data_IF_410488103109
#
_entry.id   IF_410488103109
#
_cell.length_a   1.000
_cell.length_b   1.000
_cell.length_c   1.000
_cell.angle_alpha   90.00
_cell.angle_beta   90.00
_cell.angle_gamma   90.00
#
_symmetry.space_group_name_H-M   'P 1'
#
loop_
_entity.id
_entity.type
_entity.pdbx_description
1 polymer ?
#
# COMPACT_ATOMS: atom_id res chain seq x y z
N UNK A 1 -5.83 38.36 -44.76
CA UNK A 1 -6.97 39.48 -44.32
C UNK A 1 -6.56 39.99 -43.02
N UNK A 2 -5.86 40.84 -42.82
CA UNK A 2 -4.96 41.61 -41.73
C UNK A 2 -5.91 42.00 -40.30
N UNK A 3 -5.21 42.63 -39.59
CA UNK A 3 -5.67 43.35 -38.61
C UNK A 3 -5.93 43.06 -37.09
N UNK A 4 -5.24 43.56 -35.97
CA UNK A 4 -4.26 44.77 -35.08
C UNK A 4 -4.28 44.51 -33.94
N UNK A 5 -3.00 44.82 -33.63
CA UNK A 5 -2.30 44.93 -32.37
C UNK A 5 -2.73 45.72 -31.52
N UNK A 6 -3.58 45.98 -30.42
CA UNK A 6 -3.16 46.96 -29.41
C UNK A 6 -2.22 46.44 -28.08
N UNK A 7 -1.25 46.94 -27.94
CA UNK A 7 -0.88 47.10 -26.26
C UNK A 7 -1.33 48.42 -25.34
N UNK A 8 -1.25 47.70 -24.73
CA UNK A 8 -1.54 48.60 -23.14
C UNK A 8 -0.65 48.40 -21.88
N UNK A 9 0.37 49.24 -21.99
CA UNK A 9 0.98 49.31 -20.79
C UNK A 9 0.80 50.47 -19.82
N UNK A 10 0.46 50.05 -18.61
CA UNK A 10 0.83 51.11 -17.50
C UNK A 10 1.10 50.50 -16.25
N UNK A 11 2.62 50.27 -15.64
CA UNK A 11 3.08 50.89 -15.04
C UNK A 11 3.05 50.84 -13.28
N UNK A 12 4.27 50.33 -12.92
CA UNK A 12 5.02 50.30 -11.45
C UNK A 12 4.00 50.75 -10.59
N UNK A 13 4.48 49.82 -9.04
CA UNK A 13 4.71 51.22 -7.97
C UNK A 13 5.39 50.02 -7.47
N UNK A 14 7.28 50.35 -6.93
CA UNK A 14 7.66 49.83 -5.21
C UNK A 14 7.36 50.51 -3.89
N UNK A 15 7.19 49.37 -3.39
CA UNK A 15 7.73 49.57 -1.85
C UNK A 15 8.53 48.58 -0.96
N UNK A 16 9.54 49.03 -0.94
CA UNK A 16 11.00 48.39 -0.28
C UNK A 16 10.62 48.16 0.92
N UNK A 17 10.65 47.83 1.84
CA UNK A 17 10.85 47.87 3.13
C UNK A 17 12.28 46.57 3.74
N UNK A 18 13.27 47.30 4.06
CA UNK A 18 14.75 46.75 4.63
C UNK A 18 14.45 46.37 6.03
N UNK A 19 14.34 45.09 6.44
CA UNK A 19 14.49 44.99 7.72
C UNK A 19 15.94 43.50 8.15
N UNK A 20 16.84 43.90 8.01
CA UNK A 20 18.06 43.48 8.79
C UNK A 20 17.77 42.97 10.15
N UNK A 21 17.43 42.13 10.50
CA UNK A 21 18.05 41.62 11.99
C UNK A 21 19.75 40.30 11.65
N UNK A 22 20.31 40.21 12.63
CA UNK A 22 21.43 40.17 12.72
C UNK A 22 21.77 38.68 13.07
N UNK A 23 22.99 38.01 12.56
CA UNK A 23 23.26 37.22 12.75
C UNK A 23 23.96 36.46 14.11
N UNK A 24 22.75 35.74 14.74
CA UNK A 24 24.12 35.45 16.21
C UNK A 24 23.87 32.84 15.69
N UNK A 25 24.94 32.83 17.04
CA UNK A 25 25.60 31.40 16.22
C UNK A 25 24.60 30.65 17.27
N UNK A 26 24.93 29.26 16.72
CA UNK A 26 25.54 27.67 17.91
C UNK A 26 24.05 27.75 18.58
N UNK A 27 22.87 26.20 18.11
CA UNK A 27 22.87 25.22 19.01
C UNK A 27 22.24 24.25 18.21
N UNK A 28 22.65 23.09 18.03
CA UNK A 28 21.79 21.94 17.42
C UNK A 28 21.06 21.16 18.23
N UNK A 29 19.54 21.63 18.11
CA UNK A 29 18.36 20.88 18.95
C UNK A 29 17.93 20.63 17.57
N UNK A 30 17.61 19.39 17.09
CA UNK A 30 17.07 18.65 15.99
C UNK A 30 15.52 18.20 16.97
N UNK A 31 14.77 19.40 16.84
CA UNK A 31 12.96 19.12 17.05
C UNK A 31 12.86 19.17 15.64
N UNK A 32 12.16 17.82 15.75
CA UNK A 32 11.51 17.01 14.77
C UNK A 32 9.87 17.44 15.09
N UNK A 33 9.52 18.74 14.25
CA UNK A 33 8.12 19.35 14.41
C UNK A 33 7.53 18.64 13.51
N UNK A 34 6.92 17.83 14.35
CA UNK A 34 5.55 17.22 13.96
C UNK A 34 3.94 18.03 13.85
N UNK A 35 3.90 18.28 12.78
CA UNK A 35 3.23 19.09 12.09
C UNK A 35 2.05 18.75 12.63
N UNK A 36 1.24 19.20 14.02
CA UNK A 36 0.47 18.59 14.13
C UNK A 36 -1.18 18.85 13.00
N UNK A 37 -1.40 18.00 12.29
CA UNK A 37 -2.31 18.48 11.42
C UNK A 37 -3.98 18.87 11.90
N UNK A 38 -4.43 19.49 11.52
CA UNK A 38 -5.35 20.05 12.21
C UNK A 38 -6.53 19.22 11.56
N UNK A 39 -7.32 18.33 12.75
CA UNK A 39 -8.18 17.39 12.88
C UNK A 39 -9.40 16.96 11.62
N UNK A 40 -8.64 16.55 10.76
CA UNK A 40 -9.32 15.63 9.85
C UNK A 40 -9.01 14.43 9.68
N UNK A 41 -9.21 12.99 9.95
CA UNK A 41 -8.97 11.90 10.25
C UNK A 41 -8.35 11.22 8.76
N UNK A 42 -7.53 11.07 8.59
CA UNK A 42 -6.72 10.86 7.41
C UNK A 42 -7.69 9.39 6.68
N UNK A 43 -8.44 9.18 5.79
CA UNK A 43 -9.19 8.11 5.51
C UNK A 43 -8.22 7.16 4.61
N UNK A 44 -7.18 6.18 4.75
CA UNK A 44 -6.57 5.03 3.55
C UNK A 44 -7.30 4.20 3.51
N UNK A 45 -7.51 3.62 2.17
CA UNK A 45 -8.29 2.77 1.39
C UNK A 45 -7.34 1.61 0.97
N UNK A 46 -7.74 0.43 1.51
CA UNK A 46 -6.38 -0.73 1.54
C UNK A 46 -7.59 -1.91 0.98
N UNK A 47 -6.84 -2.53 0.09
CA UNK A 47 -7.53 -3.78 -0.82
C UNK A 47 -6.68 -5.02 -0.27
N UNK A 48 -8.02 -5.70 -0.19
CA UNK A 48 -7.46 -7.37 0.55
C UNK A 48 -8.12 -8.75 0.41
N UNK A 49 -7.96 -10.00 0.39
CA UNK A 49 -8.54 -10.91 0.24
C UNK A 49 -9.08 -11.29 1.03
N UNK A 50 -8.90 -10.90 2.62
CA UNK A 50 -9.48 -11.20 3.82
C UNK A 50 -9.74 -10.43 5.15
N UNK A 51 -10.86 -9.44 4.55
CA UNK A 51 -11.00 -8.39 5.11
C UNK A 51 -12.19 -8.74 6.53
N UNK A 52 -12.42 -10.09 6.31
CA UNK A 52 -13.10 -11.03 7.24
C UNK A 52 -12.45 -11.13 8.49
N UNK A 53 -10.82 -11.78 8.65
CA UNK A 53 -9.95 -11.84 9.60
C UNK A 53 -10.14 -10.85 11.11
N UNK A 54 -9.88 -11.40 12.14
CA UNK A 54 -9.93 -10.84 13.28
C UNK A 54 -9.13 -9.26 13.59
N UNK A 55 -7.99 -9.58 12.77
CA UNK A 55 -7.07 -8.74 12.92
C UNK A 55 -7.31 -7.47 12.19
N UNK A 56 -8.29 -7.56 11.57
CA UNK A 56 -8.69 -5.66 10.92
C UNK A 56 -9.44 -5.31 11.90
N UNK A 57 -10.29 -5.89 12.83
CA UNK A 57 -10.81 -4.56 13.94
C UNK A 57 -10.51 -4.30 14.84
N UNK A 58 -8.48 -4.83 15.00
CA UNK A 58 -7.48 -4.44 16.24
C UNK A 58 -6.62 -3.21 15.11
N UNK A 59 -6.45 -3.39 13.88
CA UNK A 59 -5.32 -2.79 13.18
C UNK A 59 -6.49 -1.20 13.18
N UNK A 60 -8.01 -1.53 12.81
CA UNK A 60 -8.56 -0.46 12.81
C UNK A 60 -8.86 0.82 13.68
N UNK A 61 -9.20 -0.09 14.81
CA UNK A 61 -9.17 0.66 16.23
C UNK A 61 -7.72 1.24 16.66
N UNK A 62 -6.54 0.56 16.19
CA UNK A 62 -5.75 0.95 16.45
C UNK A 62 -4.87 2.62 15.58
N UNK A 63 -5.88 2.09 14.69
CA UNK A 63 -5.41 3.31 13.24
C UNK A 63 -6.27 4.29 13.76
N UNK A 64 -8.03 4.10 14.21
CA UNK A 64 -8.45 5.70 14.94
C UNK A 64 -8.45 5.78 15.75
N UNK A 65 -6.94 5.08 17.26
CA UNK A 65 -6.15 5.90 17.96
C UNK A 65 -5.56 7.31 17.42
N UNK A 66 -4.37 6.38 16.07
CA UNK A 66 -3.99 7.69 15.47
C UNK A 66 -4.51 8.72 14.87
N UNK A 67 -5.84 8.94 14.58
CA UNK A 67 -6.60 9.87 13.69
C UNK A 67 -6.74 9.35 12.01
N UNK A 68 -6.34 8.15 12.23
CA UNK A 68 -6.59 7.04 10.81
C UNK A 68 -7.80 6.52 10.82
N UNK A 69 -8.27 6.62 9.33
CA UNK A 69 -9.81 5.72 9.17
C UNK A 69 -9.19 4.80 8.11
N UNK A 70 -10.05 3.30 8.34
CA UNK A 70 -9.34 2.92 7.61
C UNK A 70 -10.64 2.62 6.78
N UNK A 71 -10.44 2.14 5.37
CA UNK A 71 -11.73 1.57 4.46
C UNK A 71 -11.11 0.49 3.72
N UNK A 72 -11.57 -0.57 4.10
CA UNK A 72 -10.91 -1.68 3.59
C UNK A 72 -11.57 -2.64 2.71
N UNK A 73 -11.32 -2.85 1.72
CA UNK A 73 -12.16 -3.28 0.61
C UNK A 73 -11.69 -4.09 0.02
N UNK A 74 -12.67 -5.54 -0.01
CA UNK A 74 -12.59 -7.12 -0.12
C UNK A 74 -12.44 -7.15 -1.57
N UNK A 75 -11.66 -7.84 -1.73
CA UNK A 75 -11.58 -8.77 -2.97
C UNK A 75 -11.78 -10.04 -3.25
N UNK A 76 -12.35 -10.76 -4.11
CA UNK A 76 -13.19 -12.20 -3.97
C UNK A 76 -11.55 -13.05 -4.64
N UNK A 77 -10.51 -12.10 -5.30
CA UNK A 77 -9.28 -12.69 -5.98
C UNK A 77 -8.08 -11.98 -6.20
N UNK A 78 -6.71 -12.85 -6.06
CA UNK A 78 -5.77 -12.09 -6.18
C UNK A 78 -5.33 -10.83 -7.31
N UNK A 79 -5.87 -11.31 -8.39
CA UNK A 79 -5.63 -10.64 -9.27
C UNK A 79 -6.12 -9.31 -10.27
N UNK A 80 -7.07 -8.58 -9.02
CA UNK A 80 -7.23 -7.41 -9.58
C UNK A 80 -6.27 -6.91 -8.31
N UNK A 81 -6.37 -6.86 -7.27
CA UNK A 81 -5.96 -5.94 -5.97
C UNK A 81 -4.63 -5.64 -6.36
N UNK A 82 -3.36 -5.52 -7.46
CA UNK A 82 -2.29 -4.61 -7.75
C UNK A 82 -2.79 -3.65 -8.88
N UNK A 83 -3.74 -4.45 -9.75
CA UNK A 83 -4.17 -3.18 -10.44
C UNK A 83 -4.76 -2.24 -10.26
N UNK A 84 -6.05 -2.40 -8.93
CA UNK A 84 -6.53 -1.41 -8.15
C UNK A 84 -5.70 -0.30 -7.54
N UNK A 85 -4.41 -0.86 -7.23
CA UNK A 85 -3.48 0.12 -6.34
C UNK A 85 -2.95 0.63 -7.68
N UNK A 86 -2.77 0.15 -9.09
CA UNK A 86 -1.87 1.02 -9.61
C UNK A 86 -2.39 1.75 -10.58
N UNK A 87 -3.80 1.56 -10.46
CA UNK A 87 -4.79 2.41 -11.34
C UNK A 87 -5.49 3.59 -10.24
N UNK A 88 -4.71 3.49 -8.93
CA UNK A 88 -5.13 4.50 -7.52
C UNK A 88 -6.80 4.55 -7.44
N UNK A 89 -7.04 3.52 -7.13
CA UNK A 89 -8.22 3.06 -6.65
C UNK A 89 -8.17 2.73 -5.23
N UNK A 90 -7.32 2.32 -5.06
CA UNK A 90 -6.63 2.20 -3.54
C UNK A 90 -5.04 2.51 -3.26
N UNK A 91 -4.75 3.00 -1.60
CA UNK A 91 -4.01 3.44 -1.66
C UNK A 91 -2.51 2.60 -0.73
N UNK A 92 -3.03 1.60 -0.58
CA UNK A 92 -2.13 0.13 -0.20
C UNK A 92 -2.99 -0.82 -0.49
N UNK A 93 -2.58 -2.00 -0.06
CA UNK A 93 -2.83 -3.14 -0.43
C UNK A 93 -2.51 -4.46 0.93
N UNK A 94 -2.63 -4.97 1.32
CA UNK A 94 -2.67 -6.33 1.95
C UNK A 94 -3.19 -7.24 1.63
N UNK A 95 -2.33 -7.84 1.03
CA UNK A 95 -2.80 -9.86 0.41
C UNK A 95 -1.26 -11.09 0.30
N UNK A 96 -0.35 -10.16 -0.01
CA UNK A 96 0.61 -10.85 -1.43
C UNK A 96 1.87 -10.80 -0.75
N UNK A 97 2.75 -11.32 -0.29
CA UNK A 97 4.18 -11.99 -0.10
C UNK A 97 4.91 -11.42 -1.29
N UNK A 98 6.09 -11.16 -1.50
CA UNK A 98 7.00 -10.33 -1.74
C UNK A 98 7.01 -10.79 -3.54
N UNK A 99 7.30 -12.16 -3.24
CA UNK A 99 7.74 -12.92 -4.74
C UNK A 99 6.17 -12.29 -5.75
N UNK A 100 5.25 -12.72 -5.04
CA UNK A 100 3.72 -12.16 -6.09
C UNK A 100 3.98 -10.62 -6.30
N UNK A 101 4.26 -9.77 -5.41
CA UNK A 101 4.35 -8.75 -6.16
C UNK A 101 5.47 -8.45 -6.91
N UNK A 102 6.73 -9.33 -6.82
CA UNK A 102 7.83 -8.73 -8.03
C UNK A 102 7.13 -9.37 -9.23
N UNK A 103 6.49 -10.55 -9.26
CA UNK A 103 6.09 -11.26 -10.47
C UNK A 103 4.80 -10.19 -11.43
N UNK A 104 4.19 -9.67 -10.60
CA UNK A 104 3.45 -8.69 -10.73
C UNK A 104 3.79 -7.35 -11.59
N UNK A 105 4.51 -6.79 -10.81
CA UNK A 105 5.46 -5.74 -11.80
C UNK A 105 6.35 -5.89 -12.66
N UNK A 106 6.99 -7.48 -12.61
CA UNK A 106 7.89 -7.31 -13.85
C UNK A 106 6.85 -7.94 -14.99
N UNK A 107 5.46 -8.64 -14.75
CA UNK A 107 4.38 -8.49 -15.93
C UNK A 107 3.51 -7.75 -16.81
N UNK A 108 3.40 -6.60 -15.59
CA UNK A 108 2.44 -5.50 -15.82
C UNK A 108 3.55 -4.44 -15.90
N UNK A 109 4.63 -4.42 -16.30
CA UNK A 109 5.66 -3.55 -16.17
C UNK A 109 5.16 -2.14 -15.18
N UNK A 110 4.89 -2.77 -14.09
CA UNK A 110 4.47 -1.62 -12.87
C UNK A 110 6.41 -1.25 -11.89
N UNK A 111 5.84 -0.80 -10.75
CA UNK A 111 6.77 -0.15 -10.07
C UNK A 111 5.90 -0.19 -8.50
N UNK A 112 5.44 -0.93 -7.85
CA UNK A 112 4.93 -0.88 -7.06
C UNK A 112 5.32 -1.68 -5.71
N UNK A 113 5.67 -0.77 -4.44
CA UNK A 113 6.71 -1.00 -3.36
C UNK A 113 5.88 -1.44 -1.85
N UNK A 114 7.09 -2.25 -1.58
CA UNK A 114 6.31 -3.15 -0.47
C UNK A 114 7.02 -1.90 0.68
N UNK A 115 5.95 -1.20 1.61
CA UNK A 115 6.10 -0.44 2.89
C UNK A 115 6.18 -1.18 4.18
N UNK A 116 5.74 -2.19 4.04
CA UNK A 116 5.83 -2.77 5.53
C UNK A 116 5.48 -4.41 5.15
N UNK A 117 5.57 -5.15 6.26
CA UNK A 117 5.31 -6.46 6.53
C UNK A 117 4.48 -6.73 7.34
N UNK A 118 3.65 -7.42 7.33
CA UNK A 118 2.40 -7.81 8.46
C UNK A 118 2.65 -8.97 9.59
N UNK A 119 2.69 -10.31 8.35
CA UNK A 119 2.45 -11.51 9.19
C UNK A 119 3.35 -12.69 8.16
N UNK A 120 3.57 -13.81 8.98
CA UNK A 120 4.16 -14.81 8.06
C UNK A 120 3.10 -15.81 7.55
N UNK A 121 2.95 -16.42 6.51
CA UNK A 121 1.95 -16.95 6.34
C UNK A 121 2.24 -18.65 5.75
N UNK A 122 2.52 -19.73 6.20
CA UNK A 122 3.57 -20.68 6.00
C UNK A 122 2.21 -21.36 4.98
N UNK A 123 2.51 -21.67 3.89
CA UNK A 123 1.94 -23.23 2.97
C UNK A 123 1.51 -24.55 4.17
N UNK A 124 0.67 -25.32 4.23
CA UNK A 124 0.18 -26.58 4.71
C UNK A 124 -0.73 -27.36 3.76
N UNK A 125 -0.61 -28.63 3.60
CA UNK A 125 -1.71 -29.33 3.38
C UNK A 125 -2.57 -29.73 4.47
N UNK A 126 -3.36 -29.22 3.60
CA UNK A 126 -5.24 -29.39 4.38
C UNK A 126 -6.07 -30.87 3.83
N UNK A 127 -5.93 -31.91 4.52
CA UNK A 127 -6.79 -33.32 4.24
C UNK A 127 -8.07 -33.13 4.81
N UNK A 128 -9.44 -32.88 4.51
CA UNK A 128 -10.16 -32.67 5.63
C UNK A 128 -10.75 -34.37 6.26
N UNK A 129 -10.80 -34.24 7.62
CA UNK A 129 -11.21 -35.94 8.25
C UNK A 129 -10.52 -36.86 8.31
N UNK A 130 -8.84 -36.26 8.31
CA UNK A 130 -7.80 -37.11 8.26
C UNK A 130 -6.87 -36.21 9.30
N UNK A 131 -6.17 -37.27 9.87
CA UNK A 131 -5.28 -36.49 11.01
C UNK A 131 -3.82 -37.17 10.58
N UNK A 132 -3.57 -37.86 9.57
CA UNK A 132 -2.29 -38.53 8.95
C UNK A 132 -2.43 -38.15 7.68
N UNK A 133 -1.47 -38.41 6.72
CA UNK A 133 -0.89 -38.47 5.33
C UNK A 133 -0.74 -40.00 5.10
N UNK A 134 -1.53 -41.26 5.81
CA UNK A 134 -1.76 -42.30 5.64
C UNK A 134 -2.82 -42.79 4.64
N UNK A 135 -2.73 -43.29 3.49
CA UNK A 135 -3.41 -43.53 2.30
C UNK A 135 -3.20 -42.45 1.47
N UNK A 136 -2.71 -41.40 1.30
CA UNK A 136 -2.63 -40.11 0.57
C UNK A 136 -2.29 -40.53 -0.88
N UNK A 137 -1.62 -41.51 -0.97
CA UNK A 137 -0.73 -42.33 -2.18
C UNK A 137 -2.12 -42.35 -3.05
N UNK A 138 -1.68 -41.84 -4.37
CA UNK A 138 -2.48 -41.56 -5.73
C UNK A 138 -3.70 -40.77 -5.64
N UNK A 139 -4.17 -39.79 -4.40
CA UNK A 139 -4.80 -38.82 -4.17
C UNK A 139 -4.98 -37.91 -5.05
N UNK A 140 -5.88 -36.83 -5.36
CA UNK A 140 -5.51 -35.80 -5.98
C UNK A 140 -5.47 -34.62 -4.93
N UNK A 141 -4.67 -33.41 -5.49
CA UNK A 141 -4.43 -32.38 -4.29
C UNK A 141 -4.39 -31.16 -4.98
N UNK A 142 -5.55 -30.19 -4.82
CA UNK A 142 -5.20 -29.06 -5.50
C UNK A 142 -4.21 -28.08 -5.07
N UNK A 143 -3.59 -27.31 -5.82
CA UNK A 143 -2.73 -26.42 -5.93
C UNK A 143 -2.94 -25.12 -6.31
N UNK A 144 -2.64 -23.96 -6.07
CA UNK A 144 -2.22 -23.05 -6.49
C UNK A 144 -2.08 -22.75 -8.14
N UNK A 145 -2.57 -22.21 -8.97
CA UNK A 145 -2.74 -22.10 -10.38
C UNK A 145 -1.56 -20.71 -10.31
N UNK A 146 -1.24 -19.85 -9.84
CA UNK A 146 -0.49 -18.84 -9.73
C UNK A 146 0.97 -19.09 -9.76
N UNK A 147 2.12 -18.53 -10.62
CA UNK A 147 3.11 -19.73 -10.81
C UNK A 147 3.93 -19.74 -9.01
N UNK A 148 3.99 -18.41 -8.52
CA UNK A 148 4.86 -18.25 -7.33
C UNK A 148 4.29 -18.85 -5.97
N UNK A 149 2.71 -19.15 -6.08
CA UNK A 149 2.21 -20.06 -4.91
C UNK A 149 2.49 -21.58 -5.58
N UNK A 150 2.01 -21.74 -6.61
CA UNK A 150 2.36 -23.28 -7.04
C UNK A 150 3.29 -23.85 -6.84
N UNK A 151 4.80 -22.92 -6.65
CA UNK A 151 5.69 -23.18 -6.77
C UNK A 151 6.01 -23.90 -4.99
N UNK A 152 5.44 -22.73 -4.40
CA UNK A 152 5.16 -23.28 -2.69
C UNK A 152 4.49 -24.16 -2.67
N UNK A 153 3.53 -24.57 -2.88
CA UNK A 153 2.72 -25.70 -3.17
C UNK A 153 3.11 -26.75 -3.14
N UNK A 154 4.13 -27.01 -4.60
CA UNK A 154 5.02 -28.59 -4.82
C UNK A 154 6.26 -28.17 -4.06
N UNK A 155 7.07 -27.59 -3.05
CA UNK A 155 7.99 -27.48 -2.11
C UNK A 155 7.39 -28.38 -0.88
N UNK A 156 5.89 -27.91 -0.57
CA UNK A 156 4.89 -29.01 0.51
C UNK A 156 5.37 -30.14 0.24
N UNK A 157 4.96 -30.72 -0.61
CA UNK A 157 4.83 -32.09 -1.41
C UNK A 157 6.11 -32.85 -1.70
N UNK A 158 7.47 -32.08 -1.44
CA UNK A 158 8.58 -32.98 -1.58
C UNK A 158 9.37 -32.67 -0.51
#
# INVERSE_FOLDING_TARGET
>A
MRIKRTLATVAAAALATTGLVACSNESEDTTSTTAAADGENTTIKIGTTEADQEAWTVFKDLAADNGIELDIVQFSDYSPVNEALAQGELDVNKFQHIKYLAEYNQSAGKDLRVVGSTEIVPLALFWKDHDSLDGIEGESIAIPNDPSNQGRAINVLV
#
